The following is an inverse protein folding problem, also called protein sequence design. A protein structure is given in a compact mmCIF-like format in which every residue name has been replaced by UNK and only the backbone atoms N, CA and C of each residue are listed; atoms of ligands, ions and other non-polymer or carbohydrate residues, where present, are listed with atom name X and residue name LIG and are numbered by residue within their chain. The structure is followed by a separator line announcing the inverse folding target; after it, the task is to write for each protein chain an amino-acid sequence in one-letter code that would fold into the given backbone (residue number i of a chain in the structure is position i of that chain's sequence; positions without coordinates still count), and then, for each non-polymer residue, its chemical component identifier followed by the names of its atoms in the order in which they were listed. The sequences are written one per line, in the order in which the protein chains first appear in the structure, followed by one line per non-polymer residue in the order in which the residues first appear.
data_IF_372064465562
#
_entry.id   IF_372064465562
#
_cell.length_a   1.000
_cell.length_b   1.000
_cell.length_c   1.000
_cell.angle_alpha   90.00
_cell.angle_beta   90.00
_cell.angle_gamma   90.00
#
_symmetry.space_group_name_H-M   'P 1'
#
loop_
_entity.id
_entity.type
_entity.pdbx_description
1 polymer ?
#
# COMPACT_ATOMS: atom_id res chain seq x y z
N UNK A 1 -9.95 -10.30 -10.78
CA UNK A 1 -9.10 -11.31 -10.55
C UNK A 1 -8.84 -10.87 -9.00
N UNK A 2 -8.81 -11.30 -7.99
CA UNK A 2 -8.68 -10.95 -6.83
C UNK A 2 -7.23 -11.82 -5.96
N UNK A 3 -6.53 -11.68 -5.74
CA UNK A 3 -4.97 -12.29 -5.61
C UNK A 3 -5.47 -11.95 -3.82
N UNK A 4 -4.90 -12.89 -2.92
CA UNK A 4 -5.00 -12.45 -1.40
C UNK A 4 -3.97 -13.38 -0.70
N UNK A 5 -3.04 -12.47 -0.57
CA UNK A 5 -1.56 -13.17 0.27
C UNK A 5 -1.73 -13.01 1.80
N UNK A 6 -1.20 -13.57 2.69
CA UNK A 6 -0.95 -13.69 3.53
C UNK A 6 0.61 -14.49 4.01
N UNK A 7 1.43 -14.57 5.21
CA UNK A 7 2.17 -14.95 5.34
C UNK A 7 3.10 -15.77 5.07
N UNK A 8 2.17 -17.29 4.57
CA UNK A 8 2.32 -18.21 4.57
C UNK A 8 2.45 -18.51 2.28
N UNK A 9 2.11 -17.26 1.78
CA UNK A 9 1.92 -16.78 0.46
C UNK A 9 2.79 -16.04 0.03
N UNK A 10 3.25 -15.46 1.13
CA UNK A 10 4.37 -14.09 0.93
C UNK A 10 5.43 -13.90 0.17
N UNK A 11 5.74 -12.79 -0.72
CA UNK A 11 7.31 -12.53 -1.38
C UNK A 11 8.40 -12.34 -0.81
N UNK A 12 9.41 -12.66 -0.81
CA UNK A 12 10.63 -13.45 -0.15
C UNK A 12 10.93 -11.82 0.63
N UNK A 13 11.41 -11.87 1.20
CA UNK A 13 12.03 -10.40 2.09
C UNK A 13 10.84 -9.68 2.33
N UNK A 14 9.82 -10.00 3.05
CA UNK A 14 8.15 -9.33 3.42
C UNK A 14 7.60 -9.76 4.40
N UNK A 15 7.74 -9.20 5.70
CA UNK A 15 7.49 -9.37 7.06
C UNK A 15 5.81 -9.60 6.97
N UNK A 16 5.44 -10.42 7.40
CA UNK A 16 3.73 -10.86 7.72
C UNK A 16 3.69 -11.13 8.78
N UNK A 17 2.89 -10.63 9.60
CA UNK A 17 2.34 -11.07 11.09
C UNK A 17 1.89 -12.62 11.00
N UNK A 18 1.99 -13.57 12.25
CA UNK A 18 1.65 -14.56 12.25
C UNK A 18 -0.06 -14.17 12.71
N UNK A 19 -1.02 -14.64 11.55
CA UNK A 19 -2.42 -14.63 11.81
C UNK A 19 -2.76 -15.35 13.08
N UNK A 20 -3.36 -15.11 14.06
CA UNK A 20 -3.77 -15.81 15.28
C UNK A 20 -5.48 -15.74 15.09
N UNK A 21 -6.25 -16.73 15.30
CA UNK A 21 -8.02 -16.90 15.46
C UNK A 21 -8.23 -16.11 16.16
N UNK A 22 -9.29 -15.32 16.08
CA UNK A 22 -10.14 -14.66 16.86
C UNK A 22 -11.35 -13.89 16.23
N UNK A 23 -11.97 -13.10 16.82
CA UNK A 23 -13.77 -12.05 16.31
C UNK A 23 -13.18 -10.95 15.30
N UNK A 24 -11.46 -10.91 14.99
CA UNK A 24 -11.53 -9.89 14.32
C UNK A 24 -11.29 -10.19 13.06
N UNK A 25 -10.39 -11.53 13.08
CA UNK A 25 -9.72 -12.46 12.13
C UNK A 25 -11.20 -13.04 10.89
N UNK A 26 -12.18 -13.19 12.07
CA UNK A 26 -13.81 -13.75 11.33
C UNK A 26 -14.56 -12.73 11.09
N UNK A 27 -14.45 -10.92 11.16
CA UNK A 27 -15.17 -10.24 10.65
C UNK A 27 -14.28 -9.83 9.43
N UNK A 28 -12.77 -9.77 9.42
CA UNK A 28 -11.90 -9.77 8.43
C UNK A 28 -12.09 -10.56 7.05
N UNK A 29 -12.71 -12.02 7.30
CA UNK A 29 -12.82 -12.99 6.60
C UNK A 29 -13.93 -12.80 6.10
N UNK A 30 -15.03 -12.27 6.97
CA UNK A 30 -16.86 -12.51 6.04
C UNK A 30 -16.28 -10.82 4.98
N UNK A 31 -15.71 -9.65 5.53
CA UNK A 31 -15.67 -8.55 4.56
C UNK A 31 -15.30 -9.00 3.43
N UNK A 32 -13.92 -9.62 3.34
CA UNK A 32 -13.01 -9.62 1.82
C UNK A 32 -14.53 -9.99 0.80
N UNK A 33 -14.95 -10.97 0.89
CA UNK A 33 -16.33 -11.27 0.05
C UNK A 33 -17.10 -10.47 -0.56
N UNK A 34 -17.43 -10.07 0.70
CA UNK A 34 -18.93 -8.69 0.40
C UNK A 34 -18.47 -7.31 -0.03
N UNK A 35 -16.69 -6.98 0.23
CA UNK A 35 -16.56 -5.35 0.19
C UNK A 35 -16.83 -5.41 -1.63
N UNK A 36 -17.75 -4.02 -2.27
CA UNK A 36 -18.09 -4.24 -2.88
C UNK A 36 -16.46 -3.10 -4.01
N UNK A 37 -15.96 -3.39 -4.89
CA UNK A 37 -14.60 -3.04 -5.42
C UNK A 37 -14.85 -2.68 -6.82
N UNK A 38 -15.41 -1.58 -6.79
CA UNK A 38 -15.33 -1.04 -7.82
C UNK A 38 -13.79 -0.40 -8.44
N UNK A 39 -13.94 -0.68 -10.15
CA UNK A 39 -12.44 -0.99 -10.70
C UNK A 39 -12.49 -1.01 -12.17
N UNK A 40 -11.23 -0.57 -12.64
CA UNK A 40 -11.60 -0.59 -14.46
C UNK A 40 -10.97 -2.05 -14.62
N UNK A 41 -11.34 -2.21 -15.96
CA UNK A 41 -11.40 -3.56 -16.19
C UNK A 41 -9.75 -4.31 -16.59
N UNK A 42 -9.38 -3.56 -16.66
CA UNK A 42 -7.67 -3.80 -16.60
C UNK A 42 -7.05 -3.86 -15.56
N UNK A 43 -7.53 -3.38 -14.57
CA UNK A 43 -7.54 -3.50 -12.95
C UNK A 43 -7.41 -4.64 -12.44
N UNK A 44 -6.46 -5.30 -11.01
CA UNK A 44 -6.17 -6.49 -10.28
C UNK A 44 -6.20 -5.79 -9.00
N UNK A 45 -6.88 -6.76 -8.07
CA UNK A 45 -6.75 -6.41 -6.56
C UNK A 45 -5.90 -7.29 -6.28
N UNK A 46 -4.77 -6.77 -5.28
CA UNK A 46 -4.01 -7.71 -4.19
C UNK A 46 -4.68 -7.57 -2.80
N UNK A 47 -4.63 -8.66 -1.87
CA UNK A 47 -5.39 -8.50 -0.84
C UNK A 47 -4.08 -9.00 0.04
N UNK A 48 -3.19 -8.58 0.94
CA UNK A 48 -2.69 -8.25 2.32
C UNK A 48 -3.14 -8.46 3.02
N UNK A 49 -2.78 -9.33 3.62
CA UNK A 49 -3.22 -9.82 5.35
C UNK A 49 -1.90 -9.25 5.98
N UNK A 50 -2.40 -8.41 7.17
CA UNK A 50 -1.69 -8.28 7.91
C UNK A 50 -0.34 -7.83 7.10
N UNK A 51 0.35 -7.15 6.40
CA UNK A 51 1.62 -7.09 6.06
C UNK A 51 2.74 -5.69 6.78
N UNK A 52 3.67 -6.35 6.75
CA UNK A 52 4.86 -5.48 7.97
C UNK A 52 4.97 -4.43 7.19
N UNK A 53 4.73 -3.27 7.86
CA UNK A 53 5.37 -2.16 7.56
C UNK A 53 5.90 -1.32 8.30
N UNK A 54 6.55 0.06 8.54
CA UNK A 54 7.57 1.07 9.20
C UNK A 54 6.07 1.36 10.57
N UNK A 55 5.10 1.49 9.87
CA UNK A 55 3.80 1.72 10.99
C UNK A 55 3.64 0.65 11.75
N UNK A 56 3.62 0.22 11.49
CA UNK A 56 3.01 -1.66 12.43
C UNK A 56 2.50 -2.99 11.21
N UNK A 57 1.08 -3.28 11.46
CA UNK A 57 0.58 -4.67 10.47
C UNK A 57 -0.98 -4.24 10.73
N UNK A 58 -1.15 -3.53 9.25
CA UNK A 58 -2.55 -3.30 9.50
C UNK A 58 -3.48 -4.62 9.15
N UNK A 59 -4.88 -5.11 9.50
CA UNK A 59 -5.40 -6.39 9.50
C UNK A 59 -5.68 -6.59 8.37
N UNK A 60 -5.91 -5.45 6.95
CA UNK A 60 -5.84 -5.48 5.89
C UNK A 60 -5.58 -4.02 5.08
N UNK A 61 -4.29 -4.78 3.71
CA UNK A 61 -4.33 -3.60 2.91
C UNK A 61 -4.49 -4.19 1.55
N UNK A 62 -5.61 -3.30 0.96
CA UNK A 62 -5.89 -3.76 -0.48
C UNK A 62 -5.93 -2.80 -1.73
N UNK A 63 -5.31 -3.23 -2.47
CA UNK A 63 -3.98 -3.11 -3.56
C UNK A 63 -4.98 -3.26 -4.81
N UNK A 64 -5.54 -2.09 -5.36
CA UNK A 64 -6.28 -2.16 -6.71
C UNK A 64 -4.87 -1.49 -8.04
N UNK A 65 -4.56 -2.37 -8.40
CA UNK A 65 -3.57 -1.47 -9.13
C UNK A 65 -3.78 -1.98 -11.09
N UNK A 66 -3.59 -1.54 -12.05
CA UNK A 66 -3.41 -2.03 -13.30
C UNK A 66 -2.46 -2.60 -13.79
N UNK A 67 -2.83 -3.93 -14.28
CA UNK A 67 -1.87 -4.61 -15.03
C UNK A 67 -1.07 -4.18 -16.49
N UNK A 68 -1.51 -3.23 -17.18
CA UNK A 68 -1.05 -2.47 -18.03
C UNK A 68 0.24 -1.39 -18.10
N UNK A 69 -0.27 -1.25 -16.22
CA UNK A 69 1.20 0.08 -15.98
C UNK A 69 2.44 -1.14 -15.83
N UNK A 70 2.49 -2.64 -15.62
CA UNK A 70 3.58 -3.26 -14.38
C UNK A 70 3.99 -4.03 -15.41
N UNK A 71 3.59 -4.25 -17.12
CA UNK A 71 3.70 -4.51 -18.61
C UNK A 71 5.43 -4.47 -18.44
N UNK A 72 6.22 -3.77 -18.48
CA UNK A 72 7.85 -3.56 -18.67
C UNK A 72 8.50 -3.12 -17.58
N UNK A 73 7.52 -3.43 -16.31
CA UNK A 73 8.85 -3.48 -14.98
C UNK A 73 9.51 -5.52 -15.11
N UNK A 74 11.12 -4.73 -15.12
CA UNK A 74 11.71 -6.18 -15.01
C UNK A 74 12.56 -6.44 -14.04
N UNK A 75 13.31 -7.41 -14.27
CA UNK A 75 13.78 -8.17 -12.64
C UNK A 75 14.69 -7.06 -12.15
N UNK A 76 14.89 -6.03 -12.13
CA UNK A 76 16.21 -5.73 -11.22
C UNK A 76 15.22 -4.46 -10.46
N UNK A 77 13.55 -4.73 -10.87
CA UNK A 77 12.79 -3.86 -10.01
C UNK A 77 12.03 -4.73 -8.80
N UNK A 78 12.60 -6.01 -9.43
CA UNK A 78 12.23 -7.22 -7.84
C UNK A 78 14.07 -7.28 -6.62
N UNK A 79 14.55 -6.68 -7.03
CA UNK A 79 15.96 -6.18 -6.36
C UNK A 79 15.89 -5.07 -5.67
N UNK A 80 14.96 -4.17 -5.79
CA UNK A 80 14.78 -2.87 -4.57
C UNK A 80 14.13 -3.24 -3.26
N UNK A 81 15.04 -2.47 -2.51
CA UNK A 81 14.32 -2.72 -1.21
C UNK A 81 13.64 -1.27 -0.23
N UNK A 82 12.70 -1.73 0.15
CA UNK A 82 12.88 0.01 0.54
C UNK A 82 13.23 1.42 0.85
N UNK A 83 14.35 1.28 1.47
CA UNK A 83 14.98 2.14 1.34
C UNK A 83 15.40 3.02 -0.14
N UNK A 84 15.20 2.18 -0.79
CA UNK A 84 15.21 2.77 -2.45
C UNK A 84 14.67 3.73 -2.53
N UNK A 85 13.08 2.89 -2.27
CA UNK A 85 11.92 3.29 -2.29
C UNK A 85 11.61 4.68 -1.72
N UNK A 86 12.26 4.75 -1.11
CA UNK A 86 12.47 6.34 0.08
C UNK A 86 13.44 6.99 -1.15
N UNK A 87 14.59 6.93 -1.03
CA UNK A 87 14.83 7.89 -2.04
C UNK A 87 14.27 7.77 -3.42
N UNK A 88 13.24 6.97 -4.41
CA UNK A 88 13.14 7.06 -4.94
C UNK A 88 11.45 8.22 -4.78
N UNK A 89 10.56 7.87 -3.56
CA UNK A 89 9.86 8.87 -2.96
C UNK A 89 10.10 10.41 -3.16
N UNK A 90 11.70 10.63 -2.40
CA UNK A 90 12.31 11.78 -2.79
C UNK A 90 12.23 12.37 -3.84
N UNK A 91 12.49 11.88 -4.96
CA UNK A 91 12.51 12.15 -6.59
C UNK A 91 11.77 12.52 -7.14
N UNK A 92 10.80 11.60 -6.85
CA UNK A 92 9.26 12.48 -7.39
C UNK A 92 8.72 12.98 -6.77
N UNK A 93 8.80 13.55 -5.50
CA UNK A 93 8.12 14.98 -4.94
C UNK A 93 8.95 16.14 -5.29
N UNK A 94 10.04 15.85 -5.40
CA UNK A 94 11.43 16.91 -6.25
C UNK A 94 11.53 17.28 -7.66
N UNK A 95 10.73 16.18 -8.13
CA UNK A 95 10.44 15.96 -9.82
C UNK A 95 12.23 15.90 -10.53
N UNK A 96 13.14 16.52 -9.36
CA UNK A 96 14.70 16.53 -9.96
C UNK A 96 15.49 16.40 -8.50
N UNK A 97 16.31 15.83 -8.87
CA UNK A 97 17.44 16.04 -7.83
C UNK A 97 18.84 15.83 -7.69
N UNK A 98 19.67 16.39 -7.88
CA UNK A 98 21.32 16.47 -8.23
C UNK A 98 21.27 15.13 -7.21
N UNK A 99 23.04 14.75 -8.04
CA UNK A 99 23.74 13.84 -7.48
C UNK A 99 24.14 14.28 -6.01
N UNK A 100 24.37 15.77 -6.05
CA UNK A 100 25.26 15.84 -4.46
C UNK A 100 24.43 16.09 -3.30
N UNK A 101 23.29 16.86 -4.12
CA UNK A 101 21.70 16.23 -3.18
C UNK A 101 21.64 14.88 -2.28
N UNK A 102 21.82 14.14 -3.14
CA UNK A 102 21.46 12.63 -2.73
C UNK A 102 22.21 12.65 -1.78
N UNK A 103 23.68 12.67 -2.34
CA UNK A 103 24.45 12.30 -1.00
C UNK A 103 24.63 12.97 0.03
N UNK A 104 24.20 14.18 0.10
CA UNK A 104 24.34 15.07 1.41
C UNK A 104 22.72 14.63 2.49
N UNK A 105 21.66 13.86 1.56
CA UNK A 105 20.74 13.66 2.28
C UNK A 105 21.04 12.20 3.06
N UNK A 106 21.18 11.00 1.93
CA UNK A 106 20.77 9.71 2.09
C UNK A 106 22.29 9.21 2.25
N UNK A 107 23.39 10.25 2.32
CA UNK A 107 24.92 9.29 2.46
C UNK A 107 25.36 9.08 1.12
N UNK A 108 26.35 9.28 0.55
CA UNK A 108 27.54 8.83 -0.72
C UNK A 108 27.42 8.11 -1.31
N UNK A 109 27.68 6.58 -0.42
CA UNK A 109 27.23 5.56 -0.93
C UNK A 109 26.26 4.76 -0.94
N UNK A 110 25.50 4.77 -0.16
CA UNK A 110 24.19 4.42 -0.32
C UNK A 110 23.13 5.32 -1.60
N UNK A 111 23.14 6.19 -1.82
CA UNK A 111 22.72 7.77 -2.62
C UNK A 111 23.41 6.85 -4.37
N UNK A 112 24.44 6.53 -4.51
CA UNK A 112 25.19 6.27 -5.71
C UNK A 112 24.59 4.69 -6.00
N UNK A 113 24.52 4.37 -4.98
CA UNK A 113 23.95 2.68 -5.51
C UNK A 113 22.42 2.16 -6.09
N UNK A 114 21.59 3.42 -4.83
CA UNK A 114 20.49 2.93 -4.31
C UNK A 114 19.91 3.98 -6.16
N UNK A 115 20.51 5.30 -6.50
CA UNK A 115 19.98 5.90 -7.98
C UNK A 115 20.62 4.59 -9.25
N UNK A 116 21.19 4.01 -9.11
CA UNK A 116 22.01 3.15 -10.23
C UNK A 116 20.79 1.79 -10.27
N UNK A 117 20.69 1.04 -9.12
CA UNK A 117 19.42 0.14 -8.86
C UNK A 117 17.93 0.90 -9.19
N UNK A 118 17.23 2.27 -8.95
CA UNK A 118 16.42 2.81 -9.44
C UNK A 118 16.66 3.15 -10.81
N UNK A 119 17.60 3.70 -11.63
CA UNK A 119 17.90 3.20 -12.84
C UNK A 119 17.61 2.11 -13.68
N UNK A 120 18.30 1.18 -12.97
CA UNK A 120 18.23 -0.41 -13.47
C UNK A 120 16.35 -0.47 -13.90
N UNK A 121 15.95 -0.20 -12.83
CA UNK A 121 14.44 -0.41 -12.45
C UNK A 121 13.49 0.30 -13.26
N UNK A 122 14.04 1.44 -13.76
CA UNK A 122 13.42 2.36 -14.50
C UNK A 122 12.87 3.13 -14.35
N UNK A 123 12.81 3.44 -12.73
CA UNK A 123 11.86 4.30 -12.29
C UNK A 123 12.40 5.97 -11.76
N UNK A 124 13.78 6.12 -11.97
CA UNK A 124 14.82 7.34 -12.23
C UNK A 124 15.17 7.13 -13.84
N UNK A 125 15.61 8.39 -14.50
CA UNK A 125 16.34 8.72 -15.83
C UNK A 125 17.79 9.53 -14.87
N UNK A 126 18.60 9.70 -15.62
CA UNK A 126 20.04 10.67 -15.45
C UNK A 126 19.78 11.12 -16.48
N UNK A 127 19.80 12.83 -16.47
CA UNK A 127 20.19 13.75 -17.56
C UNK A 127 20.92 14.59 -16.92
N UNK A 128 22.20 14.76 -17.64
CA UNK A 128 23.03 15.65 -16.67
C UNK A 128 23.63 15.38 -15.67
N UNK A 129 23.64 16.21 -14.30
CA UNK A 129 24.57 15.62 -13.22
C UNK A 129 22.76 15.44 -11.99
N UNK A 130 21.80 15.24 -12.82
CA UNK A 130 20.57 15.43 -11.87
C UNK A 130 19.67 14.00 -12.47
N UNK A 131 19.07 13.50 -11.61
CA UNK A 131 18.34 12.37 -11.57
C UNK A 131 16.46 13.09 -11.58
N UNK A 132 16.09 12.47 -12.58
CA UNK A 132 14.62 12.45 -12.77
C UNK A 132 13.44 11.73 -12.58
N UNK A 133 12.54 11.53 -11.96
CA UNK A 133 11.01 10.61 -12.05
C UNK A 133 10.71 9.56 -13.42
N UNK A 134 11.02 8.32 -13.73
CA UNK A 134 10.22 9.01 -15.04
C UNK A 134 8.69 8.61 -14.77
N UNK A 135 8.16 8.59 -15.87
CA UNK A 135 6.39 9.12 -16.29
C UNK A 135 5.85 8.35 -15.08
N UNK A 136 4.85 8.67 -14.29
CA UNK A 136 3.75 8.31 -13.35
C UNK A 136 3.20 7.02 -13.60
N UNK A 137 2.88 6.77 -14.43
CA UNK A 137 1.96 5.28 -15.32
C UNK A 137 2.92 4.45 -15.14
N UNK A 138 4.21 4.74 -15.67
CA UNK A 138 5.31 3.50 -15.99
C UNK A 138 5.72 3.19 -14.70
N UNK A 139 6.00 3.97 -13.80
CA UNK A 139 6.59 3.51 -12.58
C UNK A 139 5.33 2.87 -11.17
N UNK A 140 4.38 3.82 -11.13
CA UNK A 140 3.38 3.09 -10.01
C UNK A 140 1.91 2.58 -10.45
N UNK A 141 1.95 1.94 -10.17
CA UNK A 141 0.63 0.59 -10.93
C UNK A 141 -1.10 0.77 -10.02
N UNK A 142 -0.19 1.17 -8.64
CA UNK A 142 -1.81 1.60 -7.79
C UNK A 142 -2.67 2.40 -8.09
N UNK A 143 -3.93 2.33 -8.22
CA UNK A 143 -4.82 3.18 -8.33
C UNK A 143 -5.51 3.50 -6.81
N UNK A 144 -5.48 2.46 -6.47
CA UNK A 144 -6.23 2.84 -4.67
C UNK A 144 -5.84 1.39 -3.85
N UNK A 145 -5.04 2.02 -2.96
CA UNK A 145 -3.97 1.41 -1.59
C UNK A 145 -5.38 1.33 -0.53
N UNK A 146 -5.95 0.91 0.10
CA UNK A 146 -7.09 0.94 0.38
C UNK A 146 -6.29 0.18 2.15
N UNK A 147 -6.27 0.54 2.97
CA UNK A 147 -6.13 -0.08 4.50
C UNK A 147 -7.25 -0.26 5.61
N UNK A 148 -7.48 -0.79 6.19
CA UNK A 148 -8.66 -1.86 6.76
C UNK A 148 -8.25 -2.36 7.97
N UNK A 149 -8.31 -1.58 9.19
CA UNK A 149 -8.39 -2.14 10.76
C UNK A 149 -9.26 -2.80 11.22
N UNK A 150 -9.25 -3.92 11.99
CA UNK A 150 -10.65 -4.65 12.31
C UNK A 150 -11.08 -4.62 13.82
N UNK A 151 -12.08 -4.05 14.36
CA UNK A 151 -12.18 -4.31 16.16
C UNK A 151 -13.49 -4.35 16.20
N UNK A 152 -13.16 -5.46 17.34
CA UNK A 152 -14.86 -5.43 18.11
C UNK A 152 -15.24 -4.52 19.16
N UNK A 153 -13.99 -3.77 20.06
CA UNK A 153 -14.64 -3.08 20.78
C UNK A 153 -13.57 -1.70 21.35
N UNK A 154 -12.49 -2.05 21.11
CA UNK A 154 -11.65 -1.03 21.44
C UNK A 154 -11.62 0.46 20.62
N UNK A 155 -12.36 1.19 20.15
CA UNK A 155 -12.88 2.00 19.07
C UNK A 155 -11.80 3.26 19.29
N UNK A 156 -10.60 3.52 20.17
CA UNK A 156 -9.73 4.47 20.45
C UNK A 156 -8.56 3.80 19.53
N UNK A 157 -8.30 3.18 20.19
CA UNK A 157 -7.26 2.11 19.50
C UNK A 157 -7.30 1.80 18.12
N UNK A 158 -8.76 1.93 17.37
CA UNK A 158 -8.66 1.31 15.97
C UNK A 158 -8.71 2.70 15.37
N UNK A 159 -9.60 3.83 15.84
CA UNK A 159 -9.16 4.55 15.48
C UNK A 159 -7.79 5.71 15.22
N UNK A 160 -6.95 5.34 16.38
CA UNK A 160 -5.76 5.28 15.95
C UNK A 160 -4.65 4.98 14.94
N UNK A 161 -4.60 3.24 14.66
CA UNK A 161 -4.46 2.55 14.05
C UNK A 161 -4.62 2.98 12.19
N UNK A 162 -6.28 3.18 12.17
CA UNK A 162 -6.60 3.96 10.71
C UNK A 162 -5.83 4.81 10.58
N UNK A 163 -5.65 5.78 11.45
CA UNK A 163 -5.33 7.03 11.56
C UNK A 163 -4.01 7.09 11.28
N UNK A 164 -3.21 6.12 11.67
CA UNK A 164 -1.71 6.02 11.21
C UNK A 164 -1.97 5.23 9.31
N UNK A 165 -2.45 4.72 9.08
CA UNK A 165 -2.75 3.63 8.06
C UNK A 165 -2.92 5.14 6.64
N UNK A 166 -3.18 6.52 7.28
CA UNK A 166 -3.87 7.45 5.92
C UNK A 166 -1.89 8.25 5.36
N UNK A 167 -1.20 7.39 6.20
CA UNK A 167 0.80 8.12 5.75
C UNK A 167 0.65 6.99 4.84
N UNK A 168 0.12 5.57 3.83
CA UNK A 168 0.70 5.47 2.98
C UNK A 168 -0.74 4.71 2.28
N UNK A 169 -2.02 4.98 2.74
CA UNK A 169 -3.36 4.63 1.94
C UNK A 169 -3.78 5.71 1.32
N UNK A 170 -4.33 5.52 0.19
CA UNK A 170 -5.35 6.78 0.02
C UNK A 170 -6.67 6.51 0.06
N UNK A 171 -6.86 5.30 0.77
CA UNK A 171 -8.08 5.36 1.49
C UNK A 171 -8.00 4.28 3.40
N UNK A 172 -8.24 4.56 4.23
CA UNK A 172 -8.38 4.37 5.32
C UNK A 172 -9.66 3.82 6.12
N UNK A 173 -10.03 2.72 6.30
CA UNK A 173 -11.23 2.03 7.31
C UNK A 173 -11.13 1.68 8.35
N UNK A 174 -11.96 2.06 9.32
CA UNK A 174 -12.17 0.52 10.43
C UNK A 174 -13.10 -0.03 10.22
N UNK A 175 -13.14 -1.98 10.51
CA UNK A 175 -14.33 -2.41 10.07
C UNK A 175 -14.49 -3.03 11.77
N UNK A 176 -15.96 -2.97 11.74
CA UNK A 176 -16.73 -3.19 13.18
C UNK A 176 -17.73 -4.09 12.94
N UNK A 177 -18.39 -4.69 13.71
CA UNK A 177 -19.71 -5.06 13.64
C UNK A 177 -20.69 -4.32 13.97
N UNK A 178 -20.59 -3.16 14.69
CA UNK A 178 -21.49 -2.61 14.73
C UNK A 178 -21.29 -0.94 15.21
N UNK A 179 -21.45 -0.09 15.09
CA UNK A 179 -20.98 1.55 14.98
C UNK A 179 -21.95 2.47 15.59
N UNK A 180 -21.95 3.32 16.14
CA UNK A 180 -22.90 4.46 16.51
C UNK A 180 -22.56 5.87 15.60
N UNK A 181 -23.74 6.72 15.98
CA UNK A 181 -23.38 7.97 14.57
C UNK A 181 -22.04 9.00 15.12
N UNK A 182 -21.78 8.73 16.47
CA UNK A 182 -21.03 9.37 16.87
C UNK A 182 -19.62 9.30 16.69
N UNK A 183 -19.44 7.84 16.62
CA UNK A 183 -18.09 7.27 16.31
C UNK A 183 -17.94 7.46 14.91
N UNK A 184 -18.64 7.17 13.76
CA UNK A 184 -18.66 7.56 12.55
C UNK A 184 -18.07 8.99 12.21
N UNK A 185 -19.00 9.97 12.88
CA UNK A 185 -18.66 11.49 12.67
C UNK A 185 -16.82 11.57 13.23
N UNK A 186 -16.51 10.92 14.61
CA UNK A 186 -15.27 10.95 14.57
C UNK A 186 -14.36 10.62 13.68
N UNK A 187 -14.49 9.06 13.22
CA UNK A 187 -13.58 8.56 12.04
C UNK A 187 -13.48 9.74 11.09
N UNK A 188 -14.41 10.09 10.56
CA UNK A 188 -14.99 11.13 9.18
C UNK A 188 -13.88 12.32 9.38
N UNK A 189 -13.76 13.06 10.77
CA UNK A 189 -13.48 14.27 10.80
C UNK A 189 -11.56 13.87 10.67
N UNK A 190 -11.30 13.13 10.71
CA UNK A 190 -9.94 12.46 10.71
C UNK A 190 -9.72 11.97 8.64
N UNK A 191 -10.75 11.78 8.02
CA UNK A 191 -10.88 11.27 6.35
C UNK A 191 -11.24 9.76 6.42
N UNK A 192 -11.44 9.41 8.05
CA UNK A 192 -11.38 7.85 7.72
C UNK A 192 -12.63 7.01 7.89
N UNK A 193 -12.89 6.20 6.68
CA UNK A 193 -14.39 5.62 6.18
C UNK A 193 -14.97 4.50 7.43
N UNK A 194 -15.72 4.11 7.73
CA UNK A 194 -16.65 3.00 8.82
C UNK A 194 -16.88 1.98 7.85
N UNK A 195 -16.78 0.72 8.19
CA UNK A 195 -17.53 -0.12 7.13
C UNK A 195 -18.36 -0.93 8.79
N UNK A 196 -19.07 -1.12 9.15
CA UNK A 196 -20.38 -2.13 9.72
C UNK A 196 -20.68 -3.34 8.58
N UNK A 197 -20.11 -4.24 9.40
CA UNK A 197 -20.64 -5.50 9.01
C UNK A 197 -21.57 -6.19 9.95
N UNK A 198 -22.86 -6.26 9.31
CA UNK A 198 -24.23 -6.78 10.34
C UNK A 198 -24.54 -8.06 9.84
N UNK A 199 -23.69 -9.44 9.98
CA UNK A 199 -24.38 -10.73 9.17
C UNK A 199 -24.11 -10.86 7.94
N UNK A 200 -25.14 -10.34 7.28
CA UNK A 200 -25.04 -10.44 5.72
C UNK A 200 -24.90 -8.81 4.93
N UNK A 201 -25.15 -7.75 5.51
CA UNK A 201 -25.19 -6.45 5.21
C UNK A 201 -24.14 -5.63 5.86
N UNK A 202 -23.47 -4.77 4.71
CA UNK A 202 -22.51 -3.83 4.62
C UNK A 202 -23.30 -2.84 4.45
N UNK A 203 -22.62 -2.00 5.36
CA UNK A 203 -22.84 -0.24 5.66
C UNK A 203 -21.18 0.31 5.99
N UNK A 204 -21.33 0.77 4.60
CA UNK A 204 -20.07 1.57 3.93
C UNK A 204 -20.41 3.35 4.47
N UNK A 205 -19.79 4.17 5.44
CA UNK A 205 -19.86 5.48 5.72
C UNK A 205 -18.06 5.66 4.67
N UNK A 206 -18.32 6.74 3.51
CA UNK A 206 -16.84 6.38 2.58
C UNK A 206 -15.51 7.36 3.80
N UNK A 207 -14.66 6.93 2.94
CA UNK A 207 -13.59 7.71 3.74
C UNK A 207 -13.20 8.66 2.79
N UNK A 208 -12.27 9.48 3.02
CA UNK A 208 -11.53 10.48 1.87
C UNK A 208 -10.54 9.67 1.35
N UNK A 209 -10.69 10.16 -0.28
CA UNK A 209 -10.11 9.57 -1.00
C UNK A 209 -8.79 10.34 -1.13
N UNK A 210 -7.40 10.27 -0.83
CA UNK A 210 -6.08 10.97 -1.03
C UNK A 210 -5.37 10.37 -2.19
N UNK A 211 -4.49 11.35 -3.11
CA UNK A 211 -4.01 10.94 -3.89
C UNK A 211 -2.83 9.89 -3.42
N UNK A 212 -2.45 9.30 -4.71
CA UNK A 212 -1.00 8.16 -4.75
C UNK A 212 0.18 8.83 -5.61
N UNK A 213 1.48 8.75 -4.82
CA UNK A 213 2.05 8.12 -3.73
C UNK A 213 1.82 9.22 -2.64
N UNK A 214 1.17 8.36 -1.13
CA UNK A 214 1.60 9.22 -0.06
C UNK A 214 2.53 9.67 0.14
N UNK A 215 3.49 8.20 0.43
CA UNK A 215 4.85 8.41 0.81
C UNK A 215 5.23 7.26 0.17
N UNK A 216 6.48 6.70 0.59
CA UNK A 216 7.48 5.92 0.06
C UNK A 216 7.07 4.56 0.57
N UNK A 217 5.97 4.38 1.65
CA UNK A 217 5.45 3.39 1.95
C UNK A 217 4.62 2.63 0.71
N UNK A 218 3.69 3.62 0.36
CA UNK A 218 2.89 3.51 -1.15
C UNK A 218 3.49 2.69 -2.03
N UNK A 219 4.65 3.41 -2.26
CA UNK A 219 5.42 2.72 -3.53
C UNK A 219 5.94 1.23 -2.80
N UNK A 220 6.16 0.76 -1.55
CA UNK A 220 6.21 0.04 -1.02
C UNK A 220 5.22 -1.61 -1.36
N UNK A 221 3.97 -0.88 -0.70
CA UNK A 221 2.72 -1.44 -0.96
C UNK A 221 2.41 -1.78 -2.47
N UNK A 222 2.78 -1.07 -3.17
CA UNK A 222 2.71 -1.28 -4.57
C UNK A 222 3.58 -1.79 -5.80
N UNK A 223 4.44 -2.16 -5.20
CA UNK A 223 5.81 -2.99 -5.53
C UNK A 223 5.04 -4.67 -4.57
N UNK A 224 4.98 -4.80 -3.38
CA UNK A 224 4.48 -5.96 -3.13
C UNK A 224 3.31 -6.23 -3.73
N UNK A 225 2.07 -5.42 -4.28
CA UNK A 225 1.05 -5.84 -4.65
C UNK A 225 1.45 -6.74 -6.30
N UNK A 226 2.83 -6.01 -7.31
CA UNK A 226 3.11 -7.12 -8.05
C UNK A 226 3.79 -8.16 -8.07
N UNK A 227 4.63 -8.07 -6.43
CA UNK A 227 5.43 -8.90 -6.75
C UNK A 227 5.00 -10.10 -6.63
N UNK A 228 3.70 -9.65 -5.39
CA UNK A 228 2.95 -11.12 -5.23
C UNK A 228 2.31 -11.73 -6.40
N UNK A 229 1.88 -10.84 -7.65
CA UNK A 229 0.83 -11.24 -8.69
C UNK A 229 2.12 -12.34 -9.58
N UNK A 230 3.26 -11.96 -9.50
CA UNK A 230 4.23 -13.05 -10.26
C UNK A 230 4.40 -14.22 -9.91
N UNK A 231 4.08 -14.60 -8.58
CA UNK A 231 4.92 -15.81 -7.53
C UNK A 231 3.28 -16.61 -8.02
N UNK A 232 2.20 -15.76 -8.26
CA UNK A 232 0.66 -16.55 -8.83
C UNK A 232 0.54 -17.09 -9.94
N UNK A 233 1.67 -16.12 -10.93
CA UNK A 233 1.56 -17.01 -12.48
C UNK A 233 2.79 -18.23 -12.57
N UNK A 234 3.50 -17.80 -11.52
CA UNK A 234 4.36 -19.13 -12.17
C UNK A 234 4.20 -20.72 -11.57
N UNK A 235 2.98 -20.56 -11.07
CA UNK A 235 2.11 -21.91 -10.10
C UNK A 235 1.25 -22.40 -10.66
#
# INVERSE_FOLDING_TARGET
MRTIIDRDSAPDGVVFRRTLQGPERELVDAFIPAMPLVHAPDSRVTILREPGLESGYPDLVIVVWRDSRTANWGDARLALVPDDLRLMHYIFQRRRADHSELQDIFGSRFARYSTERLHDARLVRLAGQAWFPCAFDRTFAATKIIAVEAKIGKWTDVLNQARLNTWFASKSYILVPRVSEDQVQEAQQFGIGVVAHEQDSIREWDARTEPLPRSYASWVVNDLAWRASIKHRNR
#
